data_IF_270392616132
#
_entry.id   IF_270392616132
#
_cell.length_a   1.000
_cell.length_b   1.000
_cell.length_c   1.000
_cell.angle_alpha   90.00
_cell.angle_beta   90.00
_cell.angle_gamma   90.00
#
_symmetry.space_group_name_H-M   'P 1'
#
loop_
_entity.id
_entity.type
_entity.pdbx_description
1 polymer ?
#
# COMPACT_ATOMS: atom_id res chain seq x y z
N UNK A 1 -2.84 -8.12 11.22
CA UNK A 1 -2.57 -8.27 10.02
C UNK A 1 -3.09 -7.24 9.17
N UNK A 2 -2.08 -6.58 8.13
CA UNK A 2 -2.46 -5.36 7.78
C UNK A 2 -3.45 -5.69 6.08
N UNK A 3 -4.20 -5.45 6.15
CA UNK A 3 -5.90 -5.55 5.25
C UNK A 3 -5.00 -5.23 3.68
N UNK A 4 -4.36 -4.68 3.54
CA UNK A 4 -3.97 -3.57 2.59
C UNK A 4 -2.71 -4.78 1.88
N UNK A 5 -2.50 -5.69 2.69
CA UNK A 5 -0.88 -6.41 2.08
C UNK A 5 -1.76 -7.62 1.46
N UNK A 6 -1.14 -7.94 0.21
CA UNK A 6 -1.16 -8.39 -1.11
C UNK A 6 0.08 -9.44 -0.99
N UNK A 7 -0.27 -11.36 -1.27
CA UNK A 7 0.85 -11.82 -1.73
C UNK A 7 0.79 -12.56 -2.91
N UNK A 8 1.91 -12.77 -3.18
CA UNK A 8 1.92 -13.54 -4.84
C UNK A 8 3.25 -14.14 -4.50
N UNK A 9 3.08 -15.50 -5.23
CA UNK A 9 4.04 -16.88 -5.54
C UNK A 9 5.32 -16.60 -6.96
N UNK A 10 6.12 -15.69 -7.30
CA UNK A 10 6.84 -15.39 -8.10
C UNK A 10 7.58 -17.12 -8.65
N UNK A 11 7.88 -16.80 -9.99
CA UNK A 11 8.18 -17.79 -10.90
C UNK A 11 9.56 -18.23 -10.49
N UNK A 12 9.60 -19.44 -10.05
CA UNK A 12 11.43 -19.95 -9.67
C UNK A 12 11.76 -20.77 -10.76
N UNK A 13 12.98 -20.41 -11.14
CA UNK A 13 13.69 -20.34 -12.55
C UNK A 13 14.89 -21.27 -12.14
N UNK A 14 15.17 -22.40 -12.93
CA UNK A 14 16.08 -23.65 -12.47
C UNK A 14 17.76 -23.07 -12.50
N UNK A 15 17.68 -21.94 -13.51
CA UNK A 15 19.07 -21.13 -13.16
C UNK A 15 19.12 -19.67 -12.88
N UNK A 16 18.20 -19.37 -11.59
CA UNK A 16 18.49 -18.23 -10.71
C UNK A 16 19.33 -18.12 -10.04
N UNK A 17 20.30 -17.17 -10.11
CA UNK A 17 21.67 -16.79 -9.46
C UNK A 17 21.60 -17.07 -8.25
N UNK A 18 20.35 -16.40 -7.54
CA UNK A 18 19.87 -16.19 -6.08
C UNK A 18 18.60 -17.28 -5.61
N UNK A 19 18.85 -17.93 -4.15
CA UNK A 19 17.98 -18.87 -3.17
C UNK A 19 16.29 -18.39 -3.87
N UNK A 20 15.25 -19.30 -3.97
CA UNK A 20 14.00 -18.64 -4.36
C UNK A 20 13.26 -17.90 -3.16
N UNK A 21 12.82 -16.97 -3.70
CA UNK A 21 12.00 -16.03 -2.76
C UNK A 21 10.59 -16.57 -3.12
N UNK A 22 10.09 -17.41 -2.42
CA UNK A 22 8.67 -18.15 -2.52
C UNK A 22 7.63 -17.53 -2.48
N UNK A 23 7.44 -16.31 -1.97
CA UNK A 23 6.59 -15.38 -1.29
C UNK A 23 7.03 -13.84 -1.67
N UNK A 24 6.34 -13.03 -2.05
CA UNK A 24 6.87 -11.81 -2.03
C UNK A 24 5.03 -11.05 -1.55
N UNK A 25 5.22 -10.43 -1.28
CA UNK A 25 4.01 -9.15 0.21
C UNK A 25 4.33 -7.66 -0.88
N UNK A 26 3.33 -7.06 -0.70
CA UNK A 26 3.61 -5.76 -1.83
C UNK A 26 2.27 -5.00 -0.78
N UNK A 27 1.90 -3.96 -1.15
CA UNK A 27 0.76 -2.98 -0.19
C UNK A 27 0.14 -2.47 -1.63
N UNK A 28 -1.36 -3.21 -1.60
CA UNK A 28 -2.50 -2.35 -2.42
C UNK A 28 -3.37 -1.38 -1.52
N UNK A 29 -2.68 -0.03 -1.74
CA UNK A 29 -3.34 1.20 -0.70
C UNK A 29 -4.90 1.59 -1.40
N UNK A 30 -5.79 2.03 -0.87
CA UNK A 30 -7.23 2.60 -1.01
C UNK A 30 -7.53 3.10 -2.36
N UNK A 31 -6.44 4.25 -2.92
CA UNK A 31 -6.06 4.97 -3.80
C UNK A 31 -6.40 3.91 -5.58
N UNK A 32 -6.03 2.84 -5.55
CA UNK A 32 -6.20 1.82 -6.13
C UNK A 32 -7.52 1.45 -6.82
N UNK A 33 -8.07 1.23 -5.43
CA UNK A 33 -10.08 0.65 -5.59
C UNK A 33 -10.68 1.72 -6.44
N UNK A 34 -10.82 3.28 -5.73
CA UNK A 34 -11.09 4.51 -5.42
C UNK A 34 -10.94 4.75 -7.34
N UNK A 35 -12.12 4.91 -8.34
CA UNK A 35 -12.07 5.28 -9.48
C UNK A 35 -12.17 6.88 -9.41
N UNK A 36 -12.43 7.88 -9.04
CA UNK A 36 -12.56 8.72 -8.83
C UNK A 36 -13.05 9.63 -7.55
N UNK A 37 -12.43 10.67 -7.10
CA UNK A 37 -12.32 11.51 -5.56
C UNK A 37 -13.86 12.13 -5.66
N UNK A 38 -14.45 11.92 -4.95
CA UNK A 38 -15.66 12.57 -4.98
C UNK A 38 -15.74 14.50 -4.04
N UNK A 39 -16.44 14.47 -4.54
CA UNK A 39 -16.49 16.15 -3.88
C UNK A 39 -16.71 15.80 -2.46
N UNK A 40 -16.49 16.96 -2.00
CA UNK A 40 -16.67 17.41 -0.88
C UNK A 40 -15.77 15.95 0.55
N UNK A 41 -14.70 14.86 -0.01
CA UNK A 41 -14.57 14.31 0.99
C UNK A 41 -13.85 14.85 2.05
N UNK A 42 -14.10 14.51 2.90
CA UNK A 42 -13.63 14.56 4.54
C UNK A 42 -12.10 14.72 4.46
N UNK A 43 -11.49 15.93 5.16
CA UNK A 43 -10.06 16.01 5.00
C UNK A 43 -10.03 16.52 6.45
N UNK A 44 -8.51 15.89 6.87
CA UNK A 44 -8.06 15.93 7.94
C UNK A 44 -7.58 17.73 7.76
N UNK A 45 -7.18 18.22 9.15
CA UNK A 45 -6.94 18.99 9.40
C UNK A 45 -5.46 19.23 8.99
N UNK A 46 -5.00 20.32 8.31
CA UNK A 46 -3.73 20.71 7.46
C UNK A 46 -2.28 19.99 8.20
N UNK A 47 -2.55 20.54 9.25
CA UNK A 47 -1.35 20.10 10.22
C UNK A 47 -1.51 18.07 10.38
N UNK A 48 -2.55 17.51 10.32
CA UNK A 48 -2.36 16.10 10.07
C UNK A 48 -2.12 15.41 8.87
N UNK A 49 -3.04 16.89 8.39
CA UNK A 49 -2.76 15.89 6.66
C UNK A 49 -0.92 16.03 6.46
N UNK A 50 -0.02 16.61 6.85
CA UNK A 50 1.64 16.77 6.57
C UNK A 50 1.98 15.36 7.60
N UNK A 51 1.58 15.38 8.74
CA UNK A 51 1.81 14.33 8.99
C UNK A 51 1.67 12.75 8.69
N UNK A 52 0.67 12.92 8.79
CA UNK A 52 0.25 11.27 7.58
C UNK A 52 0.66 11.14 6.28
N UNK A 53 0.64 12.42 5.28
CA UNK A 53 1.43 12.46 3.86
C UNK A 53 -0.10 12.22 3.41
N UNK A 54 -1.12 12.91 3.84
CA UNK A 54 -2.64 12.47 2.53
C UNK A 54 -3.85 13.50 3.35
N UNK A 55 -3.89 14.46 2.26
CA UNK A 55 -5.14 15.08 3.01
C UNK A 55 -6.47 14.53 3.18
N UNK A 56 -6.73 13.57 2.59
CA UNK A 56 -7.57 12.20 2.70
C UNK A 56 -7.76 11.24 3.51
N UNK A 57 -8.61 10.95 4.83
CA UNK A 57 -8.73 9.85 5.75
C UNK A 57 -9.25 8.63 4.51
N UNK A 58 -10.11 8.69 3.89
CA UNK A 58 -10.26 7.67 2.83
C UNK A 58 -9.01 7.08 2.03
N UNK A 59 -7.84 8.00 1.88
CA UNK A 59 -6.93 7.57 1.39
C UNK A 59 -5.37 7.30 1.79
N UNK A 60 -5.85 7.37 3.49
CA UNK A 60 -4.65 7.18 4.16
C UNK A 60 -4.49 5.57 4.16
N UNK A 61 -3.06 5.58 3.89
CA UNK A 61 -2.38 3.68 3.78
C UNK A 61 -1.18 3.79 4.94
N UNK A 62 -1.57 3.07 6.19
CA UNK A 62 -0.34 2.77 7.11
C UNK A 62 0.72 2.24 6.81
N UNK A 63 1.36 2.29 6.10
CA UNK A 63 2.57 2.32 5.49
C UNK A 63 3.60 1.65 5.83
N UNK A 64 3.92 0.50 6.45
CA UNK A 64 5.01 0.28 7.51
C UNK A 64 6.54 -0.42 6.69
N UNK A 65 7.25 0.47 6.69
CA UNK A 65 8.91 -0.04 6.02
C UNK A 65 8.72 -0.95 6.73
N UNK A 66 9.18 -2.26 5.68
CA UNK A 66 10.18 -3.54 6.52
C UNK A 66 11.68 -3.14 6.38
N UNK A 67 12.21 -2.67 7.58
CA UNK A 67 13.68 -2.47 7.99
C UNK A 67 13.93 -3.78 7.80
#
# INVERSE_FOLDING_TARGET
MNPEVRMYHPFVGPFDPCPPKLVKTYVTPPNLFIQFQPMCLPQFSPYEALRLGTLWPELYSSYEPKC
#
